data_IF_443898807069
#
_entry.id   IF_443898807069
#
_cell.length_a   1.000
_cell.length_b   1.000
_cell.length_c   1.000
_cell.angle_alpha   90.00
_cell.angle_beta   90.00
_cell.angle_gamma   90.00
#
_symmetry.space_group_name_H-M   'P 1'
#
loop_
_entity.id
_entity.type
_entity.pdbx_description
1 polymer ?
#
# COMPACT_ATOMS: atom_id res chain seq x y z
N UNK A 1 -14.35 55.66 21.16
CA UNK A 1 -15.19 54.66 21.16
C UNK A 1 -15.35 53.70 20.36
N UNK A 2 -14.82 52.65 20.62
CA UNK A 2 -15.51 51.23 21.16
C UNK A 2 -15.78 50.39 20.26
N UNK A 3 -15.09 49.07 20.09
CA UNK A 3 -15.82 48.02 19.08
C UNK A 3 -14.62 46.90 19.22
N UNK A 4 -14.15 46.39 20.07
CA UNK A 4 -13.25 45.13 20.12
C UNK A 4 -14.06 43.96 19.96
N UNK A 5 -13.78 43.08 18.79
CA UNK A 5 -14.67 42.00 18.50
C UNK A 5 -13.56 40.79 17.89
N UNK A 6 -12.88 40.03 19.41
CA UNK A 6 -12.69 39.13 19.34
C UNK A 6 -12.94 38.25 19.07
N UNK A 7 -13.00 37.31 17.59
CA UNK A 7 -13.12 35.64 17.16
C UNK A 7 -12.11 35.02 17.69
N UNK A 8 -12.63 33.61 18.79
CA UNK A 8 -11.57 32.83 19.51
C UNK A 8 -12.41 31.62 18.14
N UNK A 9 -11.06 31.18 17.44
CA UNK A 9 -10.84 30.22 16.91
C UNK A 9 -11.00 28.89 17.64
N UNK A 10 -11.95 28.18 18.05
CA UNK A 10 -11.77 26.75 18.46
C UNK A 10 -11.03 26.07 17.98
N UNK A 11 -9.56 25.64 18.40
CA UNK A 11 -8.62 24.78 17.79
C UNK A 11 -9.31 23.17 17.91
N UNK A 12 -9.57 22.45 16.66
CA UNK A 12 -9.83 21.37 17.09
C UNK A 12 -9.31 20.46 17.78
N UNK A 13 -9.68 19.73 18.39
CA UNK A 13 -8.72 18.78 18.87
C UNK A 13 -8.17 17.73 18.26
N UNK A 14 -6.78 17.44 18.28
CA UNK A 14 -6.32 16.54 17.53
C UNK A 14 -6.92 14.81 18.15
N UNK A 15 -7.18 13.69 17.50
CA UNK A 15 -7.47 12.70 17.85
C UNK A 15 -5.77 11.85 17.92
N UNK A 16 -5.93 11.24 19.28
CA UNK A 16 -4.53 10.91 19.46
C UNK A 16 -4.01 9.16 18.62
N UNK A 17 -4.63 9.33 17.79
CA UNK A 17 -4.82 8.15 17.16
C UNK A 17 -4.39 8.51 15.35
N UNK A 18 -3.95 9.98 15.00
CA UNK A 18 -2.93 10.05 13.71
C UNK A 18 -3.50 10.01 12.59
N UNK A 19 -4.64 9.90 12.30
CA UNK A 19 -5.42 9.86 11.34
C UNK A 19 -6.24 11.74 10.88
N UNK A 20 -5.30 12.08 9.61
CA UNK A 20 -5.64 13.35 9.42
C UNK A 20 -6.75 13.10 8.33
N UNK A 21 -8.02 13.28 9.33
CA UNK A 21 -9.74 13.23 8.07
C UNK A 21 -9.78 14.32 7.46
N UNK A 22 -9.14 14.92 6.26
CA UNK A 22 -9.55 15.90 5.41
C UNK A 22 -10.98 15.32 4.64
N UNK A 23 -11.88 16.75 4.45
CA UNK A 23 -12.73 16.21 3.94
C UNK A 23 -12.51 17.03 2.34
N UNK A 24 -13.43 16.49 1.16
CA UNK A 24 -13.04 17.10 0.32
C UNK A 24 -14.11 18.11 -0.24
N UNK A 25 -14.53 19.20 -1.15
CA UNK A 25 -15.02 19.93 -1.26
C UNK A 25 -16.54 20.04 -0.79
N UNK A 26 -16.90 18.32 -1.39
CA UNK A 26 -18.28 17.89 -1.18
C UNK A 26 -18.82 16.97 -0.01
N UNK A 27 -17.93 17.31 1.24
CA UNK A 27 -18.14 17.25 2.29
C UNK A 27 -17.37 15.60 2.54
N UNK A 28 -17.19 14.69 1.42
CA UNK A 28 -16.98 13.26 1.80
C UNK A 28 -15.81 13.41 2.45
N UNK A 29 -15.27 12.07 2.87
CA UNK A 29 -13.85 11.57 3.80
C UNK A 29 -13.67 10.88 2.71
N UNK A 30 -11.95 11.02 2.63
CA UNK A 30 -10.87 10.37 1.74
C UNK A 30 -10.32 9.99 2.75
N UNK A 31 -9.18 9.11 2.12
CA UNK A 31 -7.58 8.75 2.76
C UNK A 31 -6.75 9.16 0.86
N UNK A 32 -5.71 10.17 1.59
CA UNK A 32 -5.12 10.14 -0.05
C UNK A 32 -3.93 8.98 0.25
N UNK A 33 -3.38 8.51 -0.48
CA UNK A 33 -2.07 7.32 -0.86
C UNK A 33 -1.16 8.41 -1.51
N UNK A 34 -0.11 9.06 -1.16
CA UNK A 34 1.31 9.59 -2.60
C UNK A 34 1.97 7.44 -2.58
N UNK A 35 1.92 7.06 -3.06
CA UNK A 35 2.69 5.84 -3.76
C UNK A 35 3.84 6.24 -4.87
N UNK A 36 4.97 5.75 -4.55
CA UNK A 36 6.03 5.47 -5.23
C UNK A 36 7.03 4.58 -5.11
N UNK A 37 7.62 4.30 -5.86
CA UNK A 37 8.89 2.99 -5.96
C UNK A 37 10.49 3.19 -6.72
N UNK A 38 11.00 2.64 -6.68
CA UNK A 38 12.40 2.85 -7.90
C UNK A 38 12.96 4.09 -7.68
N UNK A 39 13.03 4.40 -6.69
CA UNK A 39 13.81 5.62 -6.71
C UNK A 39 15.91 5.84 -6.69
N UNK A 40 15.56 4.02 -6.37
CA UNK A 40 17.18 3.77 -6.20
C UNK A 40 18.24 4.82 -6.08
N UNK A 41 18.23 4.96 -4.27
CA UNK A 41 19.33 5.81 -3.61
C UNK A 41 20.43 4.95 -3.59
N UNK A 42 20.78 5.90 -3.99
CA UNK A 42 22.96 5.72 -3.75
C UNK A 42 23.38 6.89 -2.41
N UNK A 43 24.45 6.65 -2.26
CA UNK A 43 24.92 6.90 -0.85
C UNK A 43 25.05 8.80 -1.98
N UNK A 44 25.56 8.64 -3.25
CA UNK A 44 25.79 10.20 -3.49
C UNK A 44 24.16 11.08 -3.65
N UNK A 45 23.20 10.25 -3.48
CA UNK A 45 21.93 11.32 -3.87
C UNK A 45 21.69 11.62 -2.42
N UNK A 46 22.24 11.91 -1.48
CA UNK A 46 21.45 12.86 -0.22
C UNK A 46 21.21 14.04 -0.74
N UNK A 47 19.40 14.68 -0.06
CA UNK A 47 18.80 15.66 -0.66
C UNK A 47 18.12 15.68 -1.78
N UNK A 48 18.07 14.42 -2.90
CA UNK A 48 17.59 14.61 -4.25
C UNK A 48 15.96 14.25 -4.22
N UNK A 49 15.74 13.64 -3.01
CA UNK A 49 14.51 13.24 -3.02
C UNK A 49 13.89 13.51 -1.73
N UNK A 50 14.07 14.92 -0.95
CA UNK A 50 13.43 15.55 0.28
C UNK A 50 12.62 16.44 -0.09
N UNK A 51 12.54 16.80 -1.35
CA UNK A 51 11.23 18.09 -1.61
C UNK A 51 10.74 17.14 -2.11
N UNK A 52 10.22 15.78 -3.02
CA UNK A 52 9.58 14.74 -3.34
C UNK A 52 8.67 14.65 -1.94
N UNK A 53 9.53 13.92 -1.15
CA UNK A 53 8.64 13.51 0.31
C UNK A 53 8.30 14.21 1.21
N UNK A 54 8.39 15.36 1.27
CA UNK A 54 8.07 16.50 1.65
C UNK A 54 6.64 17.52 1.31
N UNK A 55 7.04 16.89 -0.03
CA UNK A 55 5.59 17.30 -0.54
C UNK A 55 4.65 16.50 -0.40
N UNK A 56 4.93 15.14 -0.51
CA UNK A 56 3.60 14.35 -0.74
C UNK A 56 3.32 14.12 1.28
N UNK A 57 4.24 14.67 1.85
CA UNK A 57 4.29 14.60 3.39
C UNK A 57 2.71 15.88 3.54
N UNK A 58 2.73 16.81 2.85
CA UNK A 58 1.79 17.77 2.84
C UNK A 58 0.35 17.33 2.16
N UNK A 59 0.54 17.04 1.08
CA UNK A 59 -0.75 16.44 0.23
C UNK A 59 -1.75 15.06 0.40
N UNK A 60 -0.73 13.74 1.20
CA UNK A 60 -1.12 12.55 1.25
C UNK A 60 -1.59 12.45 3.15
N UNK A 61 -2.29 11.75 3.34
CA UNK A 61 -2.61 11.05 4.87
C UNK A 61 -1.48 9.91 5.28
N UNK A 62 -0.87 9.00 3.79
CA UNK A 62 0.17 8.10 4.17
C UNK A 62 0.87 8.00 2.77
N UNK A 63 2.14 7.38 3.34
CA UNK A 63 3.17 7.16 2.16
C UNK A 63 3.27 5.80 1.89
N UNK A 64 3.24 5.54 0.49
CA UNK A 64 3.50 3.78 -0.22
C UNK A 64 5.03 4.26 -0.73
N UNK A 65 5.68 3.11 0.03
CA UNK A 65 7.15 3.23 -0.70
C UNK A 65 7.24 1.79 -1.34
N UNK A 66 6.94 1.15 -3.34
CA UNK A 66 6.72 0.34 -3.64
C UNK A 66 8.09 -0.41 -4.09
N UNK A 67 9.10 -0.40 -3.49
CA UNK A 67 10.36 -1.62 -3.22
C UNK A 67 11.50 -0.61 -4.12
N UNK A 68 12.53 -0.95 -4.15
CA UNK A 68 14.08 -0.13 -4.66
C UNK A 68 14.23 0.96 -4.02
N UNK A 69 14.29 0.83 -2.99
CA UNK A 69 14.35 2.21 -2.27
C UNK A 69 16.06 2.33 -2.60
N UNK A 70 16.75 1.70 -2.25
CA UNK A 70 18.02 1.64 -2.55
C UNK A 70 18.90 1.34 -3.97
N UNK A 71 20.24 1.30 -4.35
CA UNK A 71 20.80 1.13 -5.59
C UNK A 71 21.19 -0.20 -5.57
N UNK A 72 21.48 -0.45 -4.10
CA UNK A 72 22.77 -1.70 -4.20
C UNK A 72 22.29 -2.24 -2.94
N UNK A 73 21.52 -1.86 -2.14
CA UNK A 73 20.99 -2.45 -0.46
C UNK A 73 21.66 -2.52 0.19
N UNK A 74 22.68 -1.90 0.42
CA UNK A 74 23.83 -1.32 1.44
C UNK A 74 22.76 -0.18 2.54
N UNK A 75 23.84 -0.87 3.62
CA UNK A 75 23.65 0.07 4.69
C UNK A 75 23.81 1.31 4.43
N UNK A 76 24.59 1.72 3.87
CA UNK A 76 24.92 3.44 3.49
C UNK A 76 24.06 4.11 2.85
N UNK A 77 23.18 3.28 1.86
CA UNK A 77 22.34 3.71 1.13
C UNK A 77 21.67 3.78 2.01
N UNK A 78 20.88 2.86 2.39
CA UNK A 78 19.78 2.71 3.56
C UNK A 78 19.79 4.33 4.41
N UNK A 79 20.79 4.26 4.82
CA UNK A 79 21.17 5.40 5.59
C UNK A 79 21.10 6.83 5.02
N UNK A 80 20.73 6.81 3.93
CA UNK A 80 20.17 7.86 2.95
C UNK A 80 19.18 8.06 2.60
N UNK A 81 18.45 6.73 2.44
CA UNK A 81 17.01 6.89 2.40
C UNK A 81 16.61 7.40 3.27
N UNK A 82 16.88 7.34 5.15
CA UNK A 82 15.72 7.36 5.78
C UNK A 82 15.96 9.10 6.11
N UNK A 83 17.27 9.64 5.67
CA UNK A 83 17.71 10.87 5.56
C UNK A 83 16.77 11.92 4.77
N UNK A 84 16.50 11.22 3.96
CA UNK A 84 15.28 11.84 2.78
C UNK A 84 14.05 11.75 3.73
N UNK A 85 13.93 10.94 4.23
CA UNK A 85 12.02 10.68 4.75
C UNK A 85 12.19 11.50 6.39
N UNK A 86 13.55 12.09 6.47
CA UNK A 86 13.60 12.38 8.17
C UNK A 86 12.61 13.74 8.08
N UNK A 87 11.68 14.68 7.63
CA UNK A 87 10.78 15.28 8.02
C UNK A 87 9.37 14.65 7.31
N UNK A 88 9.38 13.33 6.79
CA UNK A 88 7.80 12.73 6.49
C UNK A 88 7.14 12.90 8.22
N UNK A 89 5.95 13.08 8.54
CA UNK A 89 5.39 12.85 9.33
C UNK A 89 3.52 11.46 9.30
N UNK A 90 4.00 11.59 8.31
CA UNK A 90 2.65 10.87 7.74
C UNK A 90 2.75 9.48 8.17
N UNK A 91 2.40 8.40 8.45
CA UNK A 91 2.79 7.25 8.21
C UNK A 91 3.17 6.62 7.00
N UNK A 92 4.69 5.37 7.04
CA UNK A 92 4.84 5.26 6.23
C UNK A 92 4.84 3.54 5.69
N UNK A 93 4.75 2.95 4.61
CA UNK A 93 4.44 1.96 5.02
C UNK A 93 5.33 1.64 3.27
N UNK A 94 5.70 0.58 3.56
CA UNK A 94 7.23 0.36 2.55
C UNK A 94 7.34 -1.31 2.27
N UNK A 95 6.94 -1.88 1.08
CA UNK A 95 7.70 -3.12 0.53
C UNK A 95 9.40 -3.21 0.13
N UNK A 96 10.29 -3.76 0.37
CA UNK A 96 11.61 -3.54 -0.33
C UNK A 96 11.39 -4.15 -1.56
N UNK A 97 12.19 -4.07 -2.47
CA UNK A 97 12.35 -4.53 -3.78
C UNK A 97 13.75 -5.53 -3.95
N UNK A 98 14.09 -5.75 -5.37
CA UNK A 98 15.38 -6.87 -5.35
C UNK A 98 16.71 -5.89 -5.22
N UNK A 99 16.64 -4.58 -6.00
CA UNK A 99 17.68 -3.92 -5.42
C UNK A 99 18.36 -3.89 -3.95
N UNK A 100 17.08 -3.54 -3.20
CA UNK A 100 17.65 -3.71 -1.83
C UNK A 100 17.67 -5.05 -1.01
N UNK A 101 17.40 -6.02 -1.52
CA UNK A 101 17.97 -7.13 -1.25
C UNK A 101 19.73 -7.70 -1.99
N UNK A 102 20.40 -7.00 -2.60
CA UNK A 102 21.44 -7.20 -3.72
C UNK A 102 22.79 -7.35 -2.81
N UNK A 103 22.66 -6.58 -1.80
CA UNK A 103 23.81 -6.71 -1.13
C UNK A 103 23.66 -7.89 0.14
N UNK A 104 22.65 -8.33 0.67
CA UNK A 104 22.57 -9.72 1.25
C UNK A 104 22.42 -9.24 2.83
N UNK A 105 22.52 -7.37 2.87
CA UNK A 105 22.08 -6.91 4.22
C UNK A 105 20.60 -6.55 4.47
N UNK A 106 19.73 -7.25 4.37
CA UNK A 106 18.84 -7.25 4.21
C UNK A 106 18.15 -7.12 5.78
N UNK A 107 18.26 -7.77 6.90
CA UNK A 107 18.28 -7.84 8.35
C UNK A 107 18.83 -5.84 9.04
N UNK A 108 20.24 -5.87 8.69
CA UNK A 108 20.19 -4.33 8.67
C UNK A 108 19.27 -2.92 8.14
N UNK A 109 18.95 -3.16 6.81
CA UNK A 109 17.76 -2.70 6.60
C UNK A 109 16.92 -2.09 6.87
N UNK A 110 16.19 -3.55 7.94
CA UNK A 110 15.20 -3.85 8.00
C UNK A 110 15.77 -2.97 9.39
N UNK A 111 16.10 -2.77 10.29
CA UNK A 111 16.69 -2.48 11.43
C UNK A 111 16.48 -0.95 10.84
N UNK A 112 17.20 -0.43 10.07
CA UNK A 112 17.20 1.24 10.11
C UNK A 112 16.24 1.90 9.77
N UNK A 113 15.04 0.80 8.56
CA UNK A 113 13.96 1.38 8.77
C UNK A 113 12.91 1.58 9.64
N UNK A 114 12.78 0.30 10.29
CA UNK A 114 12.19 0.37 11.77
C UNK A 114 12.40 1.39 12.66
N UNK A 115 13.80 1.71 12.85
CA UNK A 115 14.28 2.66 14.03
C UNK A 115 13.75 4.24 13.43
N UNK A 116 13.58 4.24 11.91
CA UNK A 116 13.19 5.31 11.32
C UNK A 116 11.22 5.55 11.60
N UNK A 117 10.47 4.22 11.96
CA UNK A 117 9.11 4.22 12.42
C UNK A 117 8.51 3.85 11.17
N UNK A 118 9.10 3.34 10.00
CA UNK A 118 8.68 2.81 8.47
C UNK A 118 8.20 1.22 8.62
N UNK A 119 6.64 1.05 8.61
CA UNK A 119 5.81 0.04 8.49
C UNK A 119 6.77 -1.10 7.46
N UNK A 120 7.47 -1.82 7.41
CA UNK A 120 7.83 -2.85 6.46
C UNK A 120 6.91 -3.61 6.32
N UNK A 121 6.34 -3.92 4.85
CA UNK A 121 5.01 -5.22 4.47
C UNK A 121 6.22 -6.40 3.98
N UNK A 122 6.13 -7.56 4.37
CA UNK A 122 6.82 -8.79 4.36
C UNK A 122 5.51 -10.12 4.37
N UNK A 123 4.76 -9.55 4.29
CA UNK A 123 3.62 -10.75 4.88
C UNK A 123 2.61 -10.07 5.99
N UNK A 124 3.47 -8.39 6.36
CA UNK A 124 2.55 -7.87 7.27
C UNK A 124 1.37 -7.11 7.24
N UNK A 125 1.47 -6.45 8.19
CA UNK A 125 -0.03 -5.65 7.99
C UNK A 125 0.16 -3.94 8.63
N UNK A 126 -0.39 -3.17 7.95
CA UNK A 126 -0.83 -1.90 8.72
C UNK A 126 -2.12 -1.51 8.90
N UNK A 127 -2.55 -0.99 9.58
CA UNK A 127 -3.96 -0.61 9.46
C UNK A 127 -3.53 1.00 9.87
N UNK A 128 -3.74 1.83 8.80
CA UNK A 128 -3.81 3.23 9.09
C UNK A 128 -4.77 3.94 10.22
N UNK A 129 -5.86 3.21 9.62
CA UNK A 129 -7.44 3.31 10.77
C UNK A 129 -8.87 2.55 10.63
N UNK A 130 -9.37 2.45 11.19
CA UNK A 130 -10.29 1.29 11.32
C UNK A 130 -11.06 0.91 9.44
N UNK A 131 -11.02 1.92 8.84
CA UNK A 131 -11.65 1.58 7.93
C UNK A 131 -10.20 1.34 6.31
N UNK A 132 -8.85 1.62 6.42
CA UNK A 132 -7.78 1.16 5.64
C UNK A 132 -6.84 0.91 6.31
N UNK A 133 -6.34 -0.54 5.41
CA UNK A 133 -5.35 -1.14 5.83
C UNK A 133 -4.67 -1.56 4.60
N UNK A 134 -3.62 -1.86 4.95
CA UNK A 134 -2.30 -2.06 4.22
C UNK A 134 -1.83 -3.46 3.85
N UNK A 135 -1.70 -4.60 2.97
CA UNK A 135 -1.26 -5.60 3.22
C UNK A 135 0.04 -5.63 2.12
N UNK A 136 1.27 -6.15 2.32
CA UNK A 136 2.06 -6.19 1.51
C UNK A 136 3.23 -7.48 1.13
N UNK A 137 3.91 -7.53 0.19
CA UNK A 137 5.13 -7.95 -0.06
C UNK A 137 6.16 -7.90 -1.29
N UNK A 138 7.20 -8.92 -0.89
CA UNK A 138 8.00 -8.02 -1.94
C UNK A 138 7.11 -8.50 -3.40
N UNK A 139 6.52 -9.79 -3.56
CA UNK A 139 6.43 -10.70 -4.39
C UNK A 139 7.87 -10.89 -5.28
N UNK A 140 7.57 -11.97 -6.54
CA UNK A 140 8.45 -12.48 -7.28
C UNK A 140 8.23 -13.20 -8.62
N UNK A 141 9.39 -13.22 -9.13
CA UNK A 141 9.27 -13.70 -10.53
C UNK A 141 8.15 -14.66 -10.83
N UNK A 142 7.73 -14.78 -12.56
CA UNK A 142 6.91 -16.15 -12.33
C UNK A 142 6.45 -15.90 -13.63
N UNK A 143 5.99 -14.93 -14.86
CA UNK A 143 5.40 -14.93 -15.60
C UNK A 143 4.02 -14.77 -15.64
N UNK A 144 3.44 -14.51 -16.87
CA UNK A 144 1.97 -13.98 -17.03
C UNK A 144 1.49 -15.71 -17.59
N UNK A 145 0.45 -15.62 -18.10
CA UNK A 145 -0.54 -16.56 -18.74
C UNK A 145 -0.16 -17.76 -18.98
N UNK A 146 -0.02 -17.48 -20.53
CA UNK A 146 0.91 -19.24 -20.73
C UNK A 146 2.27 -19.26 -20.66
N UNK A 147 2.85 -18.07 -20.23
CA UNK A 147 4.73 -18.23 -19.89
C UNK A 147 4.61 -18.18 -18.84
N UNK A 148 3.59 -18.26 -17.45
CA UNK A 148 3.78 -18.37 -15.80
C UNK A 148 4.80 -19.79 -16.28
N UNK A 149 5.86 -19.85 -15.06
CA UNK A 149 6.43 -21.17 -14.62
C UNK A 149 5.94 -21.52 -13.90
N UNK A 150 6.12 -23.13 -14.03
CA UNK A 150 5.37 -24.51 -13.44
C UNK A 150 6.55 -24.81 -12.62
N UNK A 151 6.34 -26.35 -11.54
CA UNK A 151 7.42 -26.63 -10.86
C UNK A 151 7.84 -27.79 -11.55
N UNK A 152 8.11 -27.91 -12.75
CA UNK A 152 8.48 -29.06 -13.30
C UNK A 152 9.79 -29.44 -14.17
N UNK A 153 10.05 -30.17 -13.87
CA UNK A 153 12.15 -30.42 -13.99
C UNK A 153 12.89 -30.27 -12.67
N UNK A 154 14.13 -29.76 -13.35
CA UNK A 154 14.78 -29.65 -12.23
C UNK A 154 14.84 -29.23 -11.01
N UNK A 155 15.30 -29.70 -9.76
CA UNK A 155 15.68 -28.70 -8.25
C UNK A 155 15.48 -27.43 -8.31
N UNK A 156 16.21 -26.50 -9.46
CA UNK A 156 16.00 -25.63 -9.03
C UNK A 156 15.00 -24.53 -9.40
N UNK A 157 14.81 -25.29 -10.59
CA UNK A 157 13.51 -24.58 -10.96
C UNK A 157 11.86 -25.19 -10.28
N UNK A 158 12.06 -26.11 -9.50
CA UNK A 158 10.91 -25.88 -8.18
C UNK A 158 11.36 -24.71 -7.00
N UNK A 159 12.66 -24.72 -7.02
CA UNK A 159 12.71 -24.03 -6.00
C UNK A 159 12.29 -22.49 -5.93
N UNK A 160 12.64 -22.29 -7.51
CA UNK A 160 12.32 -21.05 -7.84
C UNK A 160 10.83 -20.64 -7.94
N UNK A 161 9.82 -22.04 -8.19
CA UNK A 161 8.72 -22.01 -8.09
C UNK A 161 8.18 -21.18 -6.70
N UNK A 162 8.90 -22.11 -5.67
CA UNK A 162 8.19 -21.97 -4.45
C UNK A 162 8.72 -20.98 -4.05
N UNK A 163 9.79 -19.99 -4.28
CA UNK A 163 9.95 -18.56 -3.68
C UNK A 163 8.60 -17.68 -4.15
N UNK A 164 8.19 -18.10 -5.39
CA UNK A 164 7.29 -17.51 -6.26
C UNK A 164 5.83 -17.94 -5.61
N UNK A 165 5.79 -19.18 -4.80
CA UNK A 165 4.80 -19.32 -4.02
C UNK A 165 4.67 -18.97 -2.50
N UNK A 166 5.88 -19.28 -2.09
CA UNK A 166 6.17 -18.50 -1.06
C UNK A 166 5.41 -17.00 -0.85
N UNK A 167 5.77 -16.17 -1.50
CA UNK A 167 5.14 -14.49 -1.73
C UNK A 167 4.24 -14.64 -1.97
N UNK A 168 3.49 -14.92 -3.04
CA UNK A 168 1.41 -15.12 -2.72
C UNK A 168 1.01 -15.98 -2.03
N UNK A 169 1.48 -16.17 -1.21
CA UNK A 169 1.12 -16.62 0.55
C UNK A 169 0.89 -15.97 1.61
N UNK A 170 2.52 -14.98 1.23
CA UNK A 170 2.36 -14.08 2.30
C UNK A 170 1.69 -13.18 2.03
N UNK A 171 1.53 -12.99 0.97
CA UNK A 171 0.37 -11.61 0.68
C UNK A 171 -1.00 -12.21 0.48
N UNK A 172 -1.57 -13.19 0.66
CA UNK A 172 -2.89 -14.15 1.12
C UNK A 172 -3.12 -13.68 2.52
N UNK A 173 -1.79 -14.42 3.32
CA UNK A 173 -2.24 -14.33 4.66
C UNK A 173 -2.19 -12.84 5.51
N UNK A 174 -1.63 -11.94 4.38
CA UNK A 174 -1.80 -10.65 5.32
C UNK A 174 -3.15 -10.13 4.81
N UNK A 175 -3.40 -10.13 3.40
CA UNK A 175 -4.69 -9.33 3.15
C UNK A 175 -5.90 -10.46 4.22
N UNK A 176 -5.91 -11.59 4.39
CA UNK A 176 -7.02 -12.15 5.03
C UNK A 176 -6.38 -11.56 6.07
N UNK A 177 -5.65 -11.08 7.09
CA UNK A 177 -5.37 -10.62 8.38
C UNK A 177 -6.03 -9.12 8.62
N UNK A 178 -6.22 -8.10 7.56
CA UNK A 178 -6.84 -7.13 7.58
C UNK A 178 -8.26 -7.29 8.14
N UNK A 179 -8.60 -6.57 9.21
CA UNK A 179 -9.92 -6.43 9.43
C UNK A 179 -10.65 -5.01 8.95
N UNK A 180 -9.71 -4.13 8.13
CA UNK A 180 -10.48 -3.22 7.79
C UNK A 180 -11.67 -3.38 6.58
N UNK A 181 -12.03 -2.49 6.08
CA UNK A 181 -13.26 -3.19 5.25
C UNK A 181 -12.72 -2.54 3.37
N UNK A 182 -11.81 -1.56 3.95
CA UNK A 182 -10.47 -1.23 2.49
C UNK A 182 -9.80 -1.55 2.54
N UNK A 183 -9.27 -2.62 1.92
CA UNK A 183 -7.59 -3.30 1.45
C UNK A 183 -6.98 -2.67 0.52
N UNK A 184 -5.63 -2.12 0.35
CA UNK A 184 -4.54 -1.64 0.13
C UNK A 184 -3.36 -2.77 -0.35
N UNK A 185 -3.24 -2.97 -1.21
CA UNK A 185 -2.06 -3.89 -1.74
C UNK A 185 -0.72 -3.24 -2.37
N UNK A 186 0.29 -3.53 -1.41
CA UNK A 186 1.75 -2.85 -1.99
C UNK A 186 2.57 -4.17 -2.15
N UNK A 187 2.93 -4.06 -3.37
CA UNK A 187 4.03 -5.10 -4.13
C UNK A 187 5.29 -4.42 -4.51
N UNK A 188 6.59 -5.38 -5.06
CA UNK A 188 7.68 -4.59 -5.52
C UNK A 188 7.30 -4.99 -7.25
N UNK A 189 6.90 -6.31 -7.06
CA UNK A 189 6.49 -7.36 -8.30
C UNK A 189 5.43 -7.01 -8.94
N UNK A 190 5.42 -6.80 -10.37
CA UNK A 190 4.04 -6.48 -10.94
C UNK A 190 3.34 -7.88 -10.69
N UNK A 191 2.09 -7.54 -10.28
CA UNK A 191 0.80 -8.92 -10.76
C UNK A 191 0.37 -9.08 -11.41
N UNK A 192 0.36 -7.89 -12.58
CA UNK A 192 -0.32 -8.17 -14.16
C UNK A 192 -0.25 -8.03 -15.11
N UNK A 193 0.18 -8.42 -16.29
CA UNK A 193 0.96 -8.44 -17.30
C UNK A 193 0.49 -6.75 -17.93
N UNK A 194 -0.66 -6.25 -17.49
CA UNK A 194 -1.00 -4.58 -18.05
C UNK A 194 0.39 -4.03 -17.92
N UNK A 195 0.38 -3.68 -17.08
CA UNK A 195 1.74 -2.97 -16.12
C UNK A 195 3.09 -3.11 -16.34
N UNK A 196 3.37 -4.02 -17.05
CA UNK A 196 4.54 -4.88 -18.04
C UNK A 196 4.85 -4.54 -19.08
N UNK A 197 3.63 -3.93 -19.98
CA UNK A 197 3.47 -3.72 -21.34
C UNK A 197 4.31 -2.50 -21.55
N UNK A 198 5.48 -2.45 -22.17
CA UNK A 198 6.13 -1.57 -22.68
C UNK A 198 7.54 -2.06 -22.61
N UNK A 199 7.73 -3.23 -21.66
CA UNK A 199 9.22 -3.32 -21.46
C UNK A 199 9.12 -4.59 -22.44
N UNK A 200 10.70 -4.93 -22.78
CA UNK A 200 10.97 -6.09 -23.56
C UNK A 200 10.06 -7.24 -23.23
N UNK A 201 9.47 -7.96 -24.19
CA UNK A 201 8.79 -8.92 -24.07
C UNK A 201 9.53 -10.14 -23.19
N UNK A 202 10.25 -10.52 -23.87
CA UNK A 202 11.94 -11.65 -23.01
C UNK A 202 11.86 -11.61 -21.52
N UNK A 203 11.71 -10.42 -21.21
CA UNK A 203 12.08 -10.10 -19.76
C UNK A 203 10.53 -10.22 -18.70
N UNK A 204 9.40 -10.14 -19.43
CA UNK A 204 8.23 -10.27 -18.65
C UNK A 204 7.98 -11.31 -17.33
N UNK A 205 8.81 -12.69 -17.69
CA UNK A 205 9.20 -13.25 -16.93
C UNK A 205 9.65 -12.87 -15.44
N UNK A 206 10.55 -12.02 -15.53
CA UNK A 206 11.11 -11.61 -14.55
C UNK A 206 10.80 -10.27 -13.78
N UNK A 207 9.41 -9.68 -14.50
CA UNK A 207 9.04 -8.46 -13.90
C UNK A 207 7.76 -8.91 -12.71
N UNK A 208 7.06 -10.08 -12.91
CA UNK A 208 6.43 -10.68 -11.98
C UNK A 208 6.14 -11.56 -12.47
N UNK A 209 4.63 -12.14 -11.67
CA UNK A 209 3.16 -13.69 -11.63
C UNK A 209 2.37 -12.66 -12.05
N UNK A 210 1.63 -13.52 -12.35
CA UNK A 210 -0.16 -13.31 -12.67
C UNK A 210 -1.16 -14.04 -11.33
N UNK A 211 0.15 -14.78 -10.46
CA UNK A 211 -0.33 -15.41 -9.16
C UNK A 211 -0.31 -14.66 -8.23
N UNK A 212 0.14 -13.36 -8.39
CA UNK A 212 -0.54 -12.56 -7.42
C UNK A 212 -1.28 -11.78 -7.44
N UNK A 213 -2.18 -11.61 -8.87
CA UNK A 213 -3.23 -11.09 -8.90
C UNK A 213 -4.68 -11.99 -7.80
N UNK A 214 -4.22 -13.27 -7.61
CA UNK A 214 -5.66 -14.07 -7.25
C UNK A 214 -5.81 -13.25 -5.69
N UNK A 215 -4.63 -13.59 -4.94
CA UNK A 215 -4.90 -12.84 -3.66
C UNK A 215 -5.99 -11.28 -3.19
N UNK A 216 -4.87 -11.09 -4.72
CA UNK A 216 -5.98 -9.44 -4.44
C UNK A 216 -7.40 -9.53 -5.07
N UNK A 217 -7.79 -10.21 -5.98
CA UNK A 217 -9.25 -11.03 -6.50
C UNK A 217 -10.11 -11.44 -5.26
N UNK A 218 -9.52 -12.33 -4.66
CA UNK A 218 -10.02 -13.12 -3.67
C UNK A 218 -10.54 -12.58 -2.30
N UNK A 219 -8.98 -11.49 -1.45
CA UNK A 219 -10.01 -10.52 -0.53
C UNK A 219 -9.89 -9.83 -0.82
N UNK A 220 -10.58 -9.00 -2.35
CA UNK A 220 -11.14 -8.24 -2.45
C UNK A 220 -10.41 -6.70 -2.25
N UNK A 221 -9.03 -6.10 -2.34
CA UNK A 221 -8.37 -5.43 -2.62
C UNK A 221 -8.86 -4.16 -3.37
N UNK A 222 -8.78 -2.78 -2.81
CA UNK A 222 -9.27 -1.93 -3.93
C UNK A 222 -8.83 -1.18 -4.25
N UNK A 223 -7.01 -1.57 -4.51
CA UNK A 223 -6.23 -0.75 -5.16
C UNK A 223 -4.65 -1.70 -4.58
N UNK A 224 -4.24 -1.81 -5.92
CA UNK A 224 -2.65 -2.47 -5.65
C UNK A 224 -1.71 -1.17 -6.15
N UNK A 225 -0.60 -1.26 -5.82
CA UNK A 225 0.36 -0.51 -6.33
C UNK A 225 1.59 -1.49 -6.34
N UNK A 226 2.90 -1.40 -7.11
CA UNK A 226 3.95 -2.09 -7.59
C UNK A 226 4.77 -0.99 -8.37
N UNK A 227 6.68 -1.53 -8.11
CA UNK A 227 6.95 -0.54 -8.85
C UNK A 227 7.70 -1.86 -9.96
N UNK A 228 8.91 -2.12 -10.00
CA UNK A 228 10.41 -2.75 -11.02
C UNK A 228 10.16 -2.63 -12.52
N UNK A 229 8.87 -2.62 -13.06
CA UNK A 229 8.73 -2.56 -14.69
C UNK A 229 8.83 -0.85 -14.84
N UNK A 230 10.02 -0.10 -14.82
CA UNK A 230 10.60 0.92 -15.33
C UNK A 230 10.08 1.68 -16.53
N UNK A 231 9.66 0.85 -17.93
CA UNK A 231 9.35 1.42 -18.83
C UNK A 231 7.86 0.62 -19.14
N UNK A 232 7.27 -0.12 -18.36
CA UNK A 232 5.92 -0.58 -18.42
C UNK A 232 4.66 0.23 -18.55
N UNK A 233 3.43 0.14 -18.29
CA UNK A 233 2.25 0.79 -17.88
C UNK A 233 1.81 0.86 -16.94
N UNK A 234 1.52 2.12 -16.97
CA UNK A 234 1.33 3.01 -15.89
C UNK A 234 0.21 2.43 -14.90
N UNK A 235 -0.77 1.72 -15.48
CA UNK A 235 -2.02 1.41 -15.30
C UNK A 235 -2.53 -0.15 -16.09
N UNK A 236 -3.14 -1.08 -15.36
CA UNK A 236 -3.83 -2.17 -15.38
C UNK A 236 -4.79 -2.68 -14.41
N UNK A 237 -5.37 -3.59 -14.52
CA UNK A 237 -5.83 -4.34 -13.83
C UNK A 237 -6.04 -5.75 -13.39
N UNK A 238 -6.54 -6.40 -12.19
CA UNK A 238 -6.84 -8.03 -12.21
C UNK A 238 -7.86 -8.63 -13.07
N UNK A 239 -7.67 -9.79 -13.25
CA UNK A 239 -9.09 -10.59 -13.87
C UNK A 239 -10.28 -10.17 -13.08
N UNK A 240 -10.54 -10.41 -11.67
CA UNK A 240 -11.40 -9.82 -10.56
C UNK A 240 -11.72 -8.43 -10.95
N UNK A 241 -10.70 -7.14 -11.51
CA UNK A 241 -10.84 -5.95 -11.78
C UNK A 241 -10.02 -4.92 -10.50
N UNK A 242 -9.42 -5.59 -9.57
CA UNK A 242 -8.99 -4.58 -8.86
C UNK A 242 -7.97 -3.82 -9.30
N UNK A 243 -8.13 -2.62 -9.70
CA UNK A 243 -7.27 -1.43 -10.44
C UNK A 243 -5.69 -1.78 -9.93
N UNK A 244 -4.53 -1.85 -10.25
CA UNK A 244 -2.84 -2.00 -10.25
C UNK A 244 -2.41 -0.75 -11.13
N UNK A 245 -1.62 -0.28 -10.47
CA UNK A 245 -0.85 1.09 -10.15
C UNK A 245 0.76 0.72 -10.71
N UNK A 246 1.87 0.73 -11.45
CA UNK A 246 3.04 1.10 -11.22
C UNK A 246 3.78 2.45 -10.73
N UNK A 247 3.96 2.45 -9.85
CA UNK A 247 4.16 3.56 -9.13
C UNK A 247 5.70 3.97 -9.51
N UNK A 248 6.61 3.34 -10.07
CA UNK A 248 7.96 3.24 -10.31
C UNK A 248 8.51 4.97 -10.52
N UNK A 249 9.06 5.27 -10.28
CA UNK A 249 9.35 7.23 -9.83
C UNK A 249 10.21 7.34 -11.62
N UNK A 250 10.49 6.35 -12.33
CA UNK A 250 11.22 6.59 -14.05
C UNK A 250 9.93 6.27 -14.72
N UNK A 251 9.06 5.10 -14.51
CA UNK A 251 7.77 5.60 -15.36
C UNK A 251 6.94 6.81 -14.83
N UNK A 252 6.76 7.18 -14.09
CA UNK A 252 5.72 8.38 -13.39
C UNK A 252 6.27 9.36 -13.96
N UNK A 253 7.95 9.94 -14.03
CA UNK A 253 8.10 10.56 -14.43
C UNK A 253 7.61 10.87 -16.72
N UNK A 254 8.16 9.37 -17.19
CA UNK A 254 8.21 9.53 -18.24
C UNK A 254 6.40 9.86 -18.31
N UNK A 255 5.81 8.81 -17.88
CA UNK A 255 4.15 9.34 -18.06
C UNK A 255 3.73 10.82 -17.84
N UNK A 256 4.18 11.58 -16.96
CA UNK A 256 4.15 12.85 -16.69
C UNK A 256 2.48 12.53 -15.31
N UNK A 257 2.86 11.93 -14.74
CA UNK A 257 1.66 10.93 -13.93
C UNK A 257 2.01 11.80 -12.32
N UNK A 258 1.63 12.59 -11.68
CA UNK A 258 1.98 13.30 -11.03
C UNK A 258 3.37 14.26 -10.85
N UNK A 259 3.95 14.77 -10.21
CA UNK A 259 5.23 15.29 -10.67
C UNK A 259 6.25 14.38 -10.45
N UNK A 260 6.24 13.15 -9.17
CA UNK A 260 7.34 12.28 -8.75
C UNK A 260 6.57 11.14 -7.67
N UNK A 261 5.40 11.41 -7.64
CA UNK A 261 4.43 10.17 -7.03
C UNK A 261 2.81 10.14 -7.64
N UNK A 262 2.63 9.14 -7.37
CA UNK A 262 0.94 8.87 -7.65
C UNK A 262 0.28 9.35 -6.46
N UNK A 263 -0.62 10.07 -6.50
CA UNK A 263 -1.55 10.72 -5.30
C UNK A 263 -2.45 10.04 -5.60
N UNK A 264 -3.32 8.83 -4.94
CA UNK A 264 -4.31 8.59 -5.26
C UNK A 264 -5.43 8.65 -4.15
N UNK A 265 -6.88 8.67 -4.06
CA UNK A 265 -7.63 9.04 -3.35
C UNK A 265 -8.91 8.21 -3.39
N UNK A 266 -8.75 7.33 -1.92
CA UNK A 266 -9.77 6.81 -1.61
C UNK A 266 -11.44 7.01 -0.77
N UNK A 267 -12.30 7.21 -1.42
CA UNK A 267 -13.48 7.84 -0.41
C UNK A 267 -13.67 6.45 0.56
N UNK A 268 -13.94 7.30 1.94
CA UNK A 268 -14.82 6.50 2.77
C UNK A 268 -15.71 6.45 2.80
N UNK A 269 -16.19 5.11 3.21
CA UNK A 269 -18.03 4.82 3.35
C UNK A 269 -18.61 6.01 4.48
N UNK A 270 -19.82 6.25 4.61
CA UNK A 270 -20.23 7.13 5.81
C UNK A 270 -19.80 6.04 6.95
N UNK A 271 -19.64 7.07 8.14
CA UNK A 271 -19.93 6.04 9.40
C UNK A 271 -20.96 6.18 9.56
N UNK A 272 -21.88 4.68 9.63
CA UNK A 272 -23.23 4.73 10.33
C UNK A 272 -22.65 4.86 11.61
N UNK A 273 -23.75 5.86 11.94
CA UNK A 273 -23.89 5.92 13.79
C UNK A 273 -24.83 4.88 14.73
N UNK A 274 -24.19 4.23 15.24
CA UNK A 274 -25.21 3.11 16.14
C UNK A 274 -26.18 3.58 16.70
N UNK A 275 -26.84 4.59 15.95
CA UNK A 275 -28.28 4.89 16.78
C UNK A 275 -29.91 4.32 16.07
N UNK A 276 -29.27 3.29 15.15
CA UNK A 276 -30.53 2.55 14.45
C UNK A 276 -30.74 0.80 14.80
N UNK A 277 -30.02 0.48 15.52
CA UNK A 277 -30.04 -0.91 16.36
C UNK A 277 -30.52 -0.77 17.70
N UNK A 278 -32.07 -0.29 18.19
CA UNK A 278 -32.91 -0.47 19.17
C UNK A 278 -34.09 -1.62 18.64
N UNK A 279 -33.84 -2.66 18.81
CA UNK A 279 -34.65 -3.82 19.09
C UNK A 279 -35.89 -3.27 19.75
N UNK A 280 -37.01 -2.91 19.26
CA UNK A 280 -38.25 -3.04 19.41
C UNK A 280 -38.66 -4.24 20.10
N UNK A 281 -38.47 -4.93 21.34
CA UNK A 281 -38.99 -5.62 22.40
C UNK A 281 -40.21 -5.08 22.33
N UNK A 282 -41.38 -5.70 21.74
CA UNK A 282 -42.80 -5.55 21.76
C UNK A 282 -43.26 -6.84 23.15
N UNK A 283 -42.80 -6.56 24.36
CA UNK A 283 -42.84 -7.61 25.32
C UNK A 283 -44.98 -7.87 24.79
N UNK A 284 -45.16 -9.28 24.33
CA UNK A 284 -46.41 -9.62 24.39
C UNK A 284 -46.67 -10.41 26.30
N UNK A 285 -47.50 -9.95 26.80
CA UNK A 285 -47.99 -10.38 28.01
C UNK A 285 -48.86 -11.90 27.56
N UNK A 286 -49.21 -12.63 28.14
CA UNK A 286 -49.55 -13.91 27.78
C UNK A 286 -51.14 -13.51 28.60
N UNK A 287 -52.25 -13.21 28.25
CA UNK A 287 -53.15 -13.70 28.71
C UNK A 287 -53.84 -14.38 29.72
N UNK A 288 -53.88 -14.24 30.89
CA UNK A 288 -54.74 -15.16 32.04
C UNK A 288 -55.68 -15.26 31.55
N UNK A 289 -56.13 -16.89 31.65
CA UNK A 289 -57.36 -17.82 31.24
C UNK A 289 -57.73 -18.08 32.82
N UNK A 290 -58.52 -17.54 33.12
CA UNK A 290 -59.80 -17.72 34.84
C UNK A 290 -60.11 -18.71 34.01
N UNK A 291 -60.29 -20.06 34.60
CA UNK A 291 -61.07 -20.60 34.50
C UNK A 291 -61.94 -21.36 36.15
N UNK A 292 -63.55 -20.95 36.25
CA UNK A 292 -64.24 -21.00 37.09
C UNK A 292 -64.62 -22.09 36.92
N UNK A 293 -64.88 -22.97 37.84
CA UNK A 293 -65.92 -24.26 38.62
C UNK A 293 -64.86 -25.72 39.62
#
# INVERSE_FOLDING_TARGET
MDGNGTGTGQAGAADPRGGVNRRRSDGARTVRIAAVGDFHCGEQDAGAYRALFARANQEADVLVLAGDLTRWGTPAEMRVVIGELADVKVPIVAVLGNHDHESGHLAEAHAILRERGVHILDGDTFELNDQVGFAGTKGFMGGFGRGTLTAFGEAATKAFVDCTQEEVKKLELALRKLATPIRVAVLHYAPVIDTVVGEPEVIYPFLGTDRLAEPLDRYGAAVAFHGHAHVGTFQGKTPGGVPVFNVSLALLRKENVGEMYYLYEIPLPERRTRHEEEPSAALHEPAATTTGD
#
